data_IF_798181920956
#
_entry.id   IF_798181920956
#
_cell.length_a   1.000
_cell.length_b   1.000
_cell.length_c   1.000
_cell.angle_alpha   90.00
_cell.angle_beta   90.00
_cell.angle_gamma   90.00
#
_symmetry.space_group_name_H-M   'P 1'
#
loop_
_entity.id
_entity.type
_entity.pdbx_description
1 polymer ?
#
# COMPACT_ATOMS: atom_id res chain seq x y z
N UNK A 1 36.07 9.93 36.43
CA UNK A 1 34.75 9.57 35.53
C UNK A 1 33.85 10.66 34.53
N UNK A 2 34.39 11.84 34.26
CA UNK A 2 33.32 13.03 33.12
C UNK A 2 33.84 11.90 31.85
N UNK A 3 34.97 11.15 31.78
CA UNK A 3 34.95 10.94 30.21
C UNK A 3 34.33 9.71 30.19
N UNK A 4 34.19 9.00 30.76
CA UNK A 4 33.72 7.52 30.62
C UNK A 4 32.40 7.54 30.54
N UNK A 5 31.65 8.54 31.30
CA UNK A 5 30.39 8.60 31.06
C UNK A 5 30.04 9.16 29.77
N UNK A 6 30.73 10.47 29.08
CA UNK A 6 30.90 10.35 27.81
C UNK A 6 31.12 9.74 26.90
N UNK A 7 31.87 8.65 26.79
CA UNK A 7 32.16 7.16 25.92
C UNK A 7 30.60 7.10 26.04
N UNK A 8 30.33 6.36 27.34
CA UNK A 8 28.86 5.55 27.00
C UNK A 8 27.41 6.58 26.75
N UNK A 9 27.86 7.91 26.60
CA UNK A 9 26.93 8.36 26.21
C UNK A 9 26.85 8.37 24.17
N UNK A 10 27.91 8.46 23.86
CA UNK A 10 28.28 8.18 22.79
C UNK A 10 27.97 7.26 22.09
N UNK A 11 28.13 5.95 22.71
CA UNK A 11 28.42 4.71 22.45
C UNK A 11 26.71 3.99 22.58
N UNK A 12 25.96 5.09 23.17
CA UNK A 12 24.50 4.89 23.22
C UNK A 12 23.55 5.37 21.97
N UNK A 13 24.13 6.57 21.57
CA UNK A 13 23.90 7.53 20.26
C UNK A 13 24.49 6.77 18.82
N UNK A 14 25.21 5.97 18.83
CA UNK A 14 25.56 5.33 17.68
C UNK A 14 24.71 3.67 17.55
N UNK A 15 23.93 3.04 18.93
CA UNK A 15 23.26 1.92 18.67
C UNK A 15 22.05 2.40 18.06
N UNK A 16 21.35 3.35 18.37
CA UNK A 16 20.23 3.83 18.16
C UNK A 16 20.08 4.57 16.76
N UNK A 17 21.38 4.84 16.27
CA UNK A 17 21.41 5.38 14.59
C UNK A 17 21.21 4.10 13.53
N UNK A 18 21.92 2.74 13.99
CA UNK A 18 21.87 1.85 13.66
C UNK A 18 20.60 0.99 13.65
N UNK A 19 20.03 1.02 14.46
CA UNK A 19 18.49 0.47 14.74
C UNK A 19 17.53 0.92 13.69
N UNK A 20 17.45 2.53 12.98
CA UNK A 20 16.41 3.04 12.50
C UNK A 20 17.20 2.64 11.04
N UNK A 21 18.66 2.50 10.09
CA UNK A 21 18.52 1.87 9.02
C UNK A 21 18.12 0.42 8.39
N UNK A 22 18.05 -0.43 9.41
CA UNK A 22 18.11 -1.70 9.82
C UNK A 22 16.79 -1.98 8.83
N UNK A 23 15.20 -1.17 8.98
CA UNK A 23 14.18 -1.70 8.90
C UNK A 23 14.04 -1.13 7.40
N UNK A 24 14.67 0.01 6.85
CA UNK A 24 13.94 0.25 5.43
C UNK A 24 14.86 -0.87 4.21
N UNK A 25 16.51 -1.41 4.90
CA UNK A 25 16.88 -2.17 3.75
C UNK A 25 16.01 -3.55 3.79
N UNK A 26 15.04 -3.94 4.62
CA UNK A 26 14.52 -4.92 4.81
C UNK A 26 13.48 -5.16 3.84
N UNK A 27 12.25 -4.13 4.12
CA UNK A 27 11.57 -3.79 3.09
C UNK A 27 11.43 -3.67 1.52
N UNK A 28 13.03 -2.80 1.45
CA UNK A 28 13.32 -3.26 0.02
C UNK A 28 13.87 -4.48 -0.66
N UNK A 29 14.29 -5.16 0.36
CA UNK A 29 14.83 -6.56 -0.04
C UNK A 29 13.87 -7.69 -0.22
N UNK A 30 12.67 -7.44 0.79
CA UNK A 30 11.38 -8.26 0.83
C UNK A 30 10.81 -7.88 -0.70
N UNK A 31 10.62 -6.54 -0.85
CA UNK A 31 9.86 -5.73 -2.25
C UNK A 31 10.70 -6.78 -3.11
N UNK A 32 11.93 -6.70 -3.43
CA UNK A 32 12.49 -7.17 -4.36
C UNK A 32 12.81 -8.76 -4.66
N UNK A 33 12.43 -9.44 -3.69
CA UNK A 33 12.60 -11.16 -3.34
C UNK A 33 11.24 -11.70 -4.06
N UNK A 34 10.31 -10.50 -3.96
CA UNK A 34 8.34 -10.90 -4.72
C UNK A 34 8.42 -10.46 -5.71
N UNK A 35 8.97 -9.32 -6.21
CA UNK A 35 9.31 -9.04 -7.40
C UNK A 35 9.63 -10.26 -8.37
N UNK A 36 10.63 -10.69 -8.33
CA UNK A 36 10.95 -11.89 -8.46
C UNK A 36 10.59 -13.00 -8.53
N UNK A 37 9.72 -13.35 -7.71
CA UNK A 37 9.07 -14.31 -7.88
C UNK A 37 7.86 -14.29 -9.04
N UNK A 38 7.28 -12.92 -9.01
CA UNK A 38 6.40 -12.76 -9.82
C UNK A 38 7.16 -12.72 -11.28
N UNK A 39 8.02 -12.14 -11.49
CA UNK A 39 9.14 -12.34 -12.52
C UNK A 39 9.13 -13.85 -13.17
N UNK A 40 9.78 -14.40 -12.14
CA UNK A 40 9.80 -15.34 -12.82
C UNK A 40 8.59 -16.56 -13.27
N UNK A 41 7.87 -16.09 -12.66
CA UNK A 41 6.18 -16.48 -12.98
C UNK A 41 5.58 -16.36 -14.29
N UNK A 42 5.28 -17.33 -15.28
CA UNK A 42 4.59 -16.84 -16.57
C UNK A 42 3.51 -16.63 -16.75
N UNK A 43 2.45 -16.56 -15.53
CA UNK A 43 1.58 -16.08 -15.68
C UNK A 43 1.44 -14.30 -15.43
N UNK A 44 2.52 -13.51 -15.07
CA UNK A 44 2.26 -12.47 -14.80
C UNK A 44 3.27 -12.02 -15.70
N UNK A 45 4.57 -12.29 -16.78
CA UNK A 45 4.75 -11.92 -17.28
C UNK A 45 4.66 -11.21 -18.74
N UNK A 46 2.99 -11.56 -18.88
CA UNK A 46 2.38 -10.01 -20.25
C UNK A 46 2.30 -8.93 -19.31
N UNK A 47 1.77 -9.50 -18.14
CA UNK A 47 1.14 -7.67 -17.52
C UNK A 47 2.79 -6.77 -17.10
N UNK A 48 3.59 -7.55 -17.03
CA UNK A 48 5.08 -6.63 -16.93
C UNK A 48 5.39 -6.10 -17.87
N UNK A 49 5.24 -6.52 -18.92
CA UNK A 49 5.42 -6.07 -20.52
C UNK A 49 4.38 -5.03 -20.75
N UNK A 50 2.97 -5.32 -20.50
CA UNK A 50 2.08 -4.54 -21.11
C UNK A 50 1.25 -3.23 -20.08
N UNK A 51 1.37 -3.95 -18.93
CA UNK A 51 0.95 -2.15 -17.72
C UNK A 51 1.59 -1.19 -17.84
N UNK A 52 0.41 -0.08 -17.58
CA UNK A 52 1.15 1.01 -17.38
C UNK A 52 1.94 1.27 -15.88
N UNK A 53 1.96 0.49 -14.71
CA UNK A 53 2.25 0.30 -13.56
C UNK A 53 1.98 -0.96 -12.93
N UNK A 54 2.36 -0.87 -11.82
CA UNK A 54 2.16 -2.40 -10.56
C UNK A 54 2.60 -1.45 -9.67
N UNK A 55 1.64 -2.55 -8.15
CA UNK A 55 1.72 -2.11 -6.82
C UNK A 55 1.66 -3.49 -6.44
N UNK A 56 3.20 -3.89 -5.92
CA UNK A 56 3.75 -4.87 -5.59
C UNK A 56 3.22 -4.97 -3.68
N UNK A 57 3.37 -6.06 -3.16
CA UNK A 57 2.71 -5.96 -1.23
C UNK A 57 3.63 -7.48 -1.03
N UNK A 58 4.68 -7.39 -1.10
CA UNK A 58 5.70 -8.60 -0.25
C UNK A 58 5.40 -9.24 0.59
N UNK A 59 4.46 -8.92 1.60
CA UNK A 59 3.96 -9.15 2.61
C UNK A 59 2.28 -8.71 3.16
N UNK A 60 1.51 -9.68 2.80
CA UNK A 60 0.51 -9.38 3.23
C UNK A 60 -0.52 -10.27 4.09
N UNK A 61 -0.22 -9.52 5.73
CA UNK A 61 -0.67 -11.01 6.76
C UNK A 61 -2.05 -11.10 6.97
N UNK A 62 -2.51 -12.28 6.78
CA UNK A 62 -4.51 -11.99 7.12
C UNK A 62 -4.47 -13.20 8.77
N UNK A 63 -5.00 -12.59 8.99
CA UNK A 63 -5.25 -13.27 10.60
C UNK A 63 -7.01 -13.13 11.06
N UNK A 64 -7.26 -13.86 12.05
CA UNK A 64 -8.39 -13.96 12.84
C UNK A 64 -9.64 -15.16 13.67
N UNK A 65 -10.13 -14.65 14.35
CA UNK A 65 -11.05 -15.72 14.92
C UNK A 65 -12.37 -14.97 14.87
N UNK A 66 -13.15 -15.24 13.94
CA UNK A 66 -14.76 -15.57 13.27
C UNK A 66 -14.48 -14.26 12.45
N UNK A 67 -13.86 -13.26 13.31
CA UNK A 67 -13.68 -11.65 12.37
C UNK A 67 -11.91 -11.69 12.16
N UNK A 68 -11.86 -11.54 10.91
CA UNK A 68 -10.27 -11.59 10.51
C UNK A 68 -9.90 -10.72 9.88
N UNK A 69 -9.03 -10.16 9.91
CA UNK A 69 -8.28 -8.97 8.59
C UNK A 69 -7.52 -9.53 7.96
N UNK A 70 -6.73 -8.96 6.53
CA UNK A 70 -5.57 -8.77 6.21
C UNK A 70 -5.06 -7.76 6.01
N UNK A 71 -3.55 -7.17 6.29
CA UNK A 71 -3.09 -5.81 6.81
C UNK A 71 -1.49 -5.99 5.54
N UNK A 72 -1.27 -5.11 4.91
CA UNK A 72 0.05 -5.21 4.53
C UNK A 72 0.66 -3.87 3.72
N UNK A 73 2.11 -3.59 3.70
CA UNK A 73 2.62 -2.18 3.16
C UNK A 73 3.24 -3.27 1.68
N UNK A 74 2.84 -2.21 0.66
CA UNK A 74 3.63 -2.45 -0.73
C UNK A 74 4.20 -1.02 -1.49
N UNK A 75 4.54 -1.06 -2.35
CA UNK A 75 5.35 -0.42 -3.38
C UNK A 75 5.23 -0.05 -4.49
N UNK A 76 4.60 0.88 -4.93
CA UNK A 76 3.73 1.38 -6.19
C UNK A 76 4.66 1.31 -7.30
N UNK A 77 4.82 1.14 -8.52
CA UNK A 77 5.70 1.09 -9.73
C UNK A 77 5.08 2.16 -11.40
N UNK A 78 5.68 2.93 -11.69
CA UNK A 78 5.32 3.20 -12.86
C UNK A 78 6.56 3.44 -13.71
N UNK A 79 6.59 2.78 -15.07
CA UNK A 79 7.88 2.40 -16.01
C UNK A 79 9.04 2.00 -14.99
N UNK A 80 9.00 0.75 -14.15
CA UNK A 80 9.87 0.59 -13.13
C UNK A 80 10.63 1.68 -12.18
N UNK A 81 9.95 2.90 -12.08
CA UNK A 81 10.52 3.82 -10.93
C UNK A 81 9.43 3.77 -10.02
N UNK A 82 10.01 4.12 -8.98
CA UNK A 82 9.27 3.63 -7.42
C UNK A 82 8.17 5.26 -7.72
N UNK A 83 6.78 5.62 -7.41
CA UNK A 83 6.26 6.53 -7.67
C UNK A 83 5.15 6.69 -5.93
N UNK A 84 5.27 5.64 -5.20
CA UNK A 84 5.17 5.86 -3.99
C UNK A 84 5.06 4.72 -2.81
N UNK A 85 4.26 4.74 -2.20
CA UNK A 85 3.42 3.44 -1.16
C UNK A 85 2.08 3.16 -1.25
N UNK A 86 1.86 2.13 -0.51
CA UNK A 86 0.39 1.78 -0.44
C UNK A 86 0.39 0.56 0.61
N UNK A 87 -0.54 0.95 1.54
CA UNK A 87 -0.81 0.02 2.47
C UNK A 87 -2.38 -0.79 2.28
N UNK A 88 -2.48 -1.29 2.29
CA UNK A 88 -3.78 -3.02 1.98
C UNK A 88 -4.31 -2.73 3.12
N UNK A 89 -5.65 -2.91 3.26
CA UNK A 89 -6.52 -3.49 4.44
C UNK A 89 -8.01 -4.41 4.02
N UNK A 90 -8.17 -5.57 4.79
CA UNK A 90 -8.47 -5.91 4.24
C UNK A 90 -9.76 -6.54 5.42
N UNK A 91 -11.10 -6.42 5.73
CA UNK A 91 -11.69 -7.15 6.73
C UNK A 91 -12.69 -8.04 5.87
N UNK A 92 -12.13 -9.33 6.51
CA UNK A 92 -13.31 -10.50 6.62
C UNK A 92 -13.86 -11.13 7.83
N UNK A 93 -15.01 -11.86 7.58
CA UNK A 93 -15.87 -12.21 8.47
C UNK A 93 -16.04 -13.70 7.66
N UNK A 94 -15.44 -14.57 8.46
CA UNK A 94 -15.11 -15.83 8.47
C UNK A 94 -14.46 -16.61 9.29
N UNK A 95 -14.42 -18.41 9.45
CA UNK A 95 -13.85 -19.02 9.91
C UNK A 95 -12.24 -19.40 9.42
N UNK A 96 -11.31 -18.19 9.32
CA UNK A 96 -10.30 -18.04 8.93
C UNK A 96 -9.25 -17.99 10.23
N UNK A 97 -9.32 -19.67 10.54
CA UNK A 97 -8.39 -20.23 12.02
C UNK A 97 -6.71 -20.08 10.99
N UNK A 98 -6.19 -18.84 11.52
CA UNK A 98 -5.28 -18.91 11.53
C UNK A 98 -4.12 -17.53 10.97
N UNK A 99 -3.28 -17.81 11.16
CA UNK A 99 -2.13 -16.53 10.37
C UNK A 99 -1.16 -17.00 9.30
N UNK A 100 -1.94 -16.04 8.38
CA UNK A 100 -1.54 -16.91 6.74
C UNK A 100 -0.81 -15.58 6.25
N UNK A 101 0.35 -15.68 5.60
CA UNK A 101 1.16 -14.73 5.16
C UNK A 101 0.90 -14.90 3.61
N UNK A 102 1.19 -13.73 2.53
CA UNK A 102 1.11 -13.86 0.95
C UNK A 102 1.62 -12.76 0.83
N UNK A 103 2.64 -12.94 -0.23
CA UNK A 103 2.75 -11.47 -1.10
C UNK A 103 1.44 -11.39 -2.52
N UNK A 104 1.44 -10.47 -3.08
CA UNK A 104 0.47 -10.04 -3.99
C UNK A 104 1.28 -8.60 -5.07
N UNK A 105 0.85 -8.72 -6.26
CA UNK A 105 0.53 -7.67 -6.79
C UNK A 105 -0.15 -7.02 -7.66
N UNK A 106 -0.90 -6.25 -7.82
CA UNK A 106 -1.75 -5.82 -8.43
C UNK A 106 -1.30 -4.87 -9.82
N UNK A 107 -1.41 -5.36 -11.30
CA UNK A 107 -1.48 -4.50 -12.07
C UNK A 107 -2.18 -3.74 -13.44
N UNK A 108 -1.79 -2.53 -13.58
CA UNK A 108 -2.54 -1.59 -13.94
C UNK A 108 -2.88 -1.28 -15.64
N UNK A 109 -3.79 -1.85 -16.12
CA UNK A 109 -3.69 -1.71 -18.06
C UNK A 109 -3.31 -0.24 -18.13
N UNK A 110 -4.06 0.51 -17.94
CA UNK A 110 -3.66 1.81 -18.50
C UNK A 110 -3.64 3.29 -17.13
N UNK A 111 -3.35 4.28 -17.75
CA UNK A 111 -3.44 5.46 -17.01
C UNK A 111 -4.59 5.40 -15.83
N UNK A 112 -5.60 5.40 -16.43
CA UNK A 112 -7.06 5.58 -15.69
C UNK A 112 -7.05 4.61 -14.62
N UNK A 113 -6.35 3.46 -15.15
CA UNK A 113 -7.05 2.53 -13.71
C UNK A 113 -5.69 3.00 -12.42
N UNK A 114 -4.57 3.19 -13.16
CA UNK A 114 -3.17 3.64 -12.26
C UNK A 114 -3.66 5.11 -11.39
N UNK A 115 -4.00 5.92 -11.65
CA UNK A 115 -4.78 6.76 -11.39
C UNK A 115 -5.49 6.54 -10.50
N UNK A 116 -6.74 6.17 -10.72
CA UNK A 116 -7.97 5.86 -9.76
C UNK A 116 -7.18 5.09 -8.71
N UNK A 117 -6.03 3.95 -8.34
CA UNK A 117 -5.67 3.76 -7.81
C UNK A 117 -4.83 4.01 -6.89
N UNK A 118 -4.06 5.47 -7.32
CA UNK A 118 -3.23 6.81 -6.70
C UNK A 118 -3.91 7.74 -5.83
N UNK A 119 -5.41 7.75 -6.46
CA UNK A 119 -5.68 8.89 -5.94
C UNK A 119 -5.98 9.17 -4.18
N UNK A 120 -5.59 8.19 -4.16
CA UNK A 120 -5.38 7.93 -2.01
C UNK A 120 -6.59 6.74 -1.92
N UNK A 121 -7.86 6.65 -1.20
CA UNK A 121 -8.46 5.52 -1.71
C UNK A 121 -9.33 4.66 -2.53
N UNK A 122 -8.78 3.59 -2.47
CA UNK A 122 -9.34 2.71 -3.48
C UNK A 122 -9.63 1.39 -2.65
N UNK A 123 -10.86 1.39 -3.64
CA UNK A 123 -11.57 0.14 -2.99
C UNK A 123 -12.21 -1.01 -3.93
N UNK A 124 -11.89 -2.28 -3.97
CA UNK A 124 -11.92 -3.25 -5.04
C UNK A 124 -13.30 -3.65 -5.53
N UNK A 125 -13.57 -3.98 -4.11
CA UNK A 125 -15.19 -4.55 -4.76
C UNK A 125 -16.06 -3.44 -5.30
N UNK A 126 -16.07 -2.10 -4.51
CA UNK A 126 -16.92 -0.83 -5.56
C UNK A 126 -16.26 -0.86 -6.97
N UNK A 127 -15.21 -1.01 -7.65
CA UNK A 127 -14.89 -1.25 -8.82
C UNK A 127 -15.65 -2.03 -9.39
N UNK A 128 -15.09 -3.75 -8.97
CA UNK A 128 -16.08 -4.58 -9.71
C UNK A 128 -17.18 -4.47 -9.90
N UNK A 129 -18.18 -3.70 -8.74
CA UNK A 129 -19.13 -3.68 -8.64
C UNK A 129 -19.95 -2.49 -9.52
N UNK A 130 -18.76 -1.33 -9.76
CA UNK A 130 -18.90 -0.39 -11.19
C UNK A 130 -19.30 -0.78 -12.05
N UNK A 131 -18.20 -2.16 -12.52
CA UNK A 131 -18.23 -3.06 -13.89
C UNK A 131 -19.62 -3.63 -13.88
N UNK A 132 -19.89 -4.40 -13.05
CA UNK A 132 -21.13 -5.06 -12.84
C UNK A 132 -22.55 -4.16 -13.11
N UNK A 133 -22.56 -2.87 -12.79
CA UNK A 133 -23.79 -2.20 -12.83
C UNK A 133 -23.22 -1.05 -14.24
N UNK A 134 -22.41 -0.98 -14.75
CA UNK A 134 -21.81 -0.59 -16.55
C UNK A 134 -22.00 -1.17 -17.41
N UNK A 135 -21.50 -2.54 -17.30
CA UNK A 135 -22.10 -3.46 -17.80
C UNK A 135 -23.35 -4.08 -18.02
N UNK A 136 -23.94 -4.15 -16.89
CA UNK A 136 -25.83 -4.50 -16.62
C UNK A 136 -26.66 -3.67 -17.28
N UNK A 137 -26.13 -2.08 -16.93
CA UNK A 137 -26.55 -0.89 -17.48
C UNK A 137 -26.51 -1.23 -19.18
N UNK A 138 -25.27 -0.99 -19.78
CA UNK A 138 -25.08 -1.09 -21.31
C UNK A 138 -25.76 -2.59 -21.81
N UNK A 139 -25.74 -3.39 -21.47
CA UNK A 139 -26.78 -4.69 -21.26
C UNK A 139 -28.28 -4.53 -21.69
N UNK A 140 -28.88 -3.65 -20.57
CA UNK A 140 -30.02 -3.12 -20.59
C UNK A 140 -30.46 -1.95 -21.64
N UNK A 141 -29.70 -1.48 -21.94
CA UNK A 141 -29.55 -0.10 -22.75
C UNK A 141 -29.39 -0.59 -24.33
N UNK A 142 -29.05 -2.22 -24.53
CA UNK A 142 -28.83 -2.50 -25.97
C UNK A 142 -28.03 -2.12 -26.70
N UNK A 143 -27.18 -3.14 -27.75
CA UNK A 143 -26.12 -2.86 -28.84
C UNK A 143 -25.00 -1.93 -28.14
N UNK A 144 -24.69 -1.31 -27.03
CA UNK A 144 -23.27 -0.91 -26.95
C UNK A 144 -21.87 -1.94 -26.43
N UNK A 145 -21.83 -2.96 -26.72
CA UNK A 145 -21.34 -3.99 -26.46
C UNK A 145 -19.74 -3.80 -27.93
N UNK A 146 -19.41 -2.55 -27.65
CA UNK A 146 -18.32 -2.34 -27.96
C UNK A 146 -17.07 -1.79 -27.18
N UNK A 147 -16.95 -2.76 -26.21
CA UNK A 147 -15.42 -2.30 -25.95
C UNK A 147 -14.83 -2.04 -26.81
N UNK A 148 -14.82 -0.21 -27.31
CA UNK A 148 -14.06 0.17 -27.98
C UNK A 148 -12.41 0.05 -27.26
N UNK A 149 -11.36 -0.94 -27.88
CA UNK A 149 -10.22 -1.35 -27.92
C UNK A 149 -9.81 -0.81 -29.26
N UNK A 150 -10.18 -0.09 -29.67
CA UNK A 150 -9.65 1.24 -30.46
C UNK A 150 -8.33 1.14 -30.52
N UNK A 151 -7.25 0.50 -29.89
CA UNK A 151 -6.13 0.94 -30.39
C UNK A 151 -4.87 -0.25 -29.63
N UNK A 152 -4.49 -0.32 -30.84
CA UNK A 152 -3.70 -1.64 -31.56
C UNK A 152 -2.50 -2.42 -30.57
N UNK A 153 -2.62 -3.47 -30.01
CA UNK A 153 -1.36 -4.00 -29.27
C UNK A 153 -2.08 -4.46 -27.71
N UNK A 154 -2.69 -5.09 -27.35
CA UNK A 154 -3.01 -5.73 -26.12
C UNK A 154 -3.25 -7.10 -26.34
N UNK A 155 -2.58 -7.95 -25.88
CA UNK A 155 -1.95 -8.87 -25.54
C UNK A 155 -3.20 -8.76 -24.22
N UNK A 156 -4.76 -9.71 -24.47
CA UNK A 156 -5.51 -10.04 -23.37
C UNK A 156 -5.51 -10.67 -22.31
N UNK A 157 -4.12 -10.27 -21.80
CA UNK A 157 -3.69 -10.71 -19.90
C UNK A 157 -5.07 -9.89 -19.41
N UNK A 158 -6.01 -11.00 -18.83
CA UNK A 158 -7.24 -10.69 -18.77
C UNK A 158 -7.48 -9.55 -17.06
N UNK A 159 -7.86 -8.43 -17.75
CA UNK A 159 -7.66 -7.40 -16.76
C UNK A 159 -9.15 -6.88 -16.66
N UNK A 160 -9.92 -6.97 -14.98
CA UNK A 160 -10.99 -6.97 -14.88
C UNK A 160 -11.13 -5.10 -14.26
N UNK A 161 -11.80 -4.59 -15.26
CA UNK A 161 -12.01 -2.91 -14.73
C UNK A 161 -10.43 -2.40 -15.09
N UNK A 162 -9.16 -2.71 -15.91
CA UNK A 162 -8.16 -2.53 -16.02
C UNK A 162 -7.07 -2.51 -14.55
N UNK A 163 -7.60 -3.90 -14.10
CA UNK A 163 -6.32 -4.46 -12.82
C UNK A 163 -6.92 -5.97 -12.80
N UNK A 164 -5.41 -5.99 -12.72
CA UNK A 164 -5.37 -7.68 -12.58
C UNK A 164 -4.62 -7.99 -11.58
N UNK A 165 -4.80 -8.93 -10.81
CA UNK A 165 -4.33 -9.00 -8.99
C UNK A 165 -3.95 -10.70 -9.00
N UNK A 166 -2.51 -10.62 -8.34
CA UNK A 166 -2.27 -11.95 -8.94
C UNK A 166 -1.66 -12.07 -6.86
N UNK A 167 -1.35 -13.28 -6.79
CA UNK A 167 -1.10 -13.68 -5.60
C UNK A 167 -0.41 -14.90 -5.07
N UNK A 168 1.05 -14.91 -4.19
CA UNK A 168 1.78 -16.09 -4.21
C UNK A 168 1.46 -16.55 -2.53
N UNK A 169 0.86 -17.87 -2.09
CA UNK A 169 0.91 -18.25 -0.71
C UNK A 169 1.74 -19.66 -0.60
N UNK A 170 2.60 -19.27 0.35
CA UNK A 170 2.89 -20.81 0.64
C UNK A 170 2.95 -21.94 0.51
N UNK A 171 2.15 -22.05 -0.71
CA UNK A 171 1.28 -23.75 -1.36
C UNK A 171 1.86 -23.09 -3.27
N UNK A 172 2.10 -22.47 -3.47
CA UNK A 172 2.89 -21.21 -4.95
C UNK A 172 1.36 -20.28 -5.45
N UNK A 173 1.84 -20.01 -6.80
CA UNK A 173 1.19 -19.37 -7.10
C UNK A 173 -0.58 -19.35 -6.51
N UNK A 174 -1.58 -18.68 -6.45
CA UNK A 174 -3.07 -18.58 -7.25
C UNK A 174 -3.38 -17.51 -7.65
N UNK A 175 -4.16 -17.70 -8.65
CA UNK A 175 -4.93 -16.59 -9.45
C UNK A 175 -6.22 -16.41 -8.74
N UNK A 176 -6.24 -15.36 -8.10
CA UNK A 176 -7.27 -14.77 -7.52
C UNK A 176 -8.92 -15.87 -6.94
N UNK A 177 -8.77 -16.12 -5.89
CA UNK A 177 -9.89 -16.85 -5.30
C UNK A 177 -10.87 -15.92 -4.52
N UNK A 178 -10.29 -14.94 -3.69
CA UNK A 178 -10.76 -14.61 -2.96
C UNK A 178 -10.57 -12.77 -2.83
N UNK A 179 -10.26 -11.83 -3.71
CA UNK A 179 -9.66 -10.42 -3.08
C UNK A 179 -10.81 -9.21 -2.87
N UNK A 180 -11.79 -10.14 -2.45
CA UNK A 180 -13.03 -9.34 -1.88
C UNK A 180 -12.49 -8.76 -0.60
N UNK A 181 -13.24 -7.47 -0.20
CA UNK A 181 -12.82 -6.62 0.72
C UNK A 181 -11.90 -5.82 0.98
N UNK A 182 -10.62 -5.87 -0.26
CA UNK A 182 -9.67 -4.97 -0.03
C UNK A 182 -9.74 -3.45 -0.12
N UNK A 183 -9.24 -2.73 0.47
CA UNK A 183 -9.14 -1.21 0.53
C UNK A 183 -7.39 -1.06 0.40
N UNK A 184 -7.22 -0.28 -0.36
CA UNK A 184 -6.01 0.60 -0.54
C UNK A 184 -5.82 1.83 -0.34
N UNK A 185 -4.47 2.37 0.45
CA UNK A 185 -4.25 3.64 0.62
C UNK A 185 -2.85 3.99 -0.33
N UNK A 186 -3.34 4.88 -0.87
CA UNK A 186 -1.58 5.24 -1.60
C UNK A 186 -1.52 6.46 -0.68
N UNK A 187 0.12 6.59 -0.86
CA UNK A 187 1.23 7.79 -0.21
C UNK A 187 2.29 7.88 -1.74
N UNK A 188 2.35 9.14 -2.14
CA UNK A 188 3.44 9.33 -2.65
C UNK A 188 4.75 9.44 -2.34
N UNK A 189 5.86 9.14 -3.17
CA UNK A 189 7.35 9.98 -2.36
C UNK A 189 7.28 11.35 -2.30
N UNK A 190 7.64 11.54 -1.17
CA UNK A 190 7.66 13.00 -0.06
C UNK A 190 6.67 13.12 0.62
N UNK A 191 5.84 12.63 0.81
CA UNK A 191 4.48 12.55 1.90
C UNK A 191 4.63 11.50 3.05
N UNK A 192 5.85 11.52 4.09
CA UNK A 192 6.57 10.12 4.84
C UNK A 192 5.11 11.14 5.76
N UNK A 193 3.92 10.44 6.08
CA UNK A 193 2.99 10.10 7.48
C UNK A 193 3.68 10.54 8.52
N UNK A 194 3.78 11.77 8.69
CA UNK A 194 4.12 11.89 10.30
C UNK A 194 2.80 11.80 11.23
N UNK A 195 2.81 10.42 12.08
CA UNK A 195 1.62 9.86 13.03
C UNK A 195 0.83 11.24 13.08
N UNK A 196 -0.23 10.79 13.35
CA UNK A 196 -1.33 11.95 13.58
C UNK A 196 -0.97 12.57 15.25
N UNK A 197 -0.89 13.89 15.17
CA UNK A 197 -0.13 15.11 15.87
C UNK A 197 -0.79 14.69 17.28
N UNK A 198 -0.59 13.81 18.53
CA UNK A 198 -0.82 13.89 19.59
C UNK A 198 -0.54 15.25 20.39
N UNK A 199 -1.04 16.31 19.86
CA UNK A 199 -0.96 17.47 20.87
C UNK A 199 -1.76 17.69 21.70
N UNK A 200 -1.33 17.01 22.59
CA UNK A 200 -1.55 16.90 24.31
C UNK A 200 -0.68 16.46 24.99
N UNK A 201 -0.09 17.93 25.44
CA UNK A 201 0.51 18.13 26.90
C UNK A 201 1.69 19.26 26.68
N UNK A 202 1.34 20.14 27.45
CA UNK A 202 2.29 20.77 28.78
C UNK A 202 2.46 22.64 27.92
N UNK A 203 1.56 23.10 28.04
CA UNK A 203 1.50 24.49 28.72
C UNK A 203 1.46 25.01 29.97
N UNK A 204 1.71 24.06 30.68
CA UNK A 204 1.82 24.17 32.76
C UNK A 204 2.57 25.73 32.19
N UNK A 205 2.42 26.60 33.22
CA UNK A 205 2.74 28.14 33.40
C UNK A 205 3.94 27.91 34.61
N UNK A 206 4.94 28.40 34.57
CA UNK A 206 5.15 28.75 36.19
C UNK A 206 4.98 30.24 36.10
N UNK A 207 4.23 31.04 37.20
CA UNK A 207 4.34 32.00 37.89
C UNK A 207 5.41 33.04 37.70
N UNK A 208 5.42 34.48 37.48
CA UNK A 208 6.54 35.53 37.93
C UNK A 208 5.92 36.80 38.33
N UNK A 209 5.17 37.39 39.24
CA UNK A 209 4.94 38.37 39.46
C UNK A 209 6.06 39.24 39.70
N UNK A 210 5.88 40.27 39.44
CA UNK A 210 6.59 41.63 40.21
C UNK A 210 6.15 42.72 39.55
N UNK A 211 5.20 43.17 40.38
CA UNK A 211 4.42 44.42 40.45
C UNK A 211 5.67 45.69 40.69
N UNK A 212 5.94 46.75 39.97
CA UNK A 212 6.71 48.52 39.99
C UNK A 212 6.42 49.41 39.29
N UNK A 213 4.85 49.98 39.79
CA UNK A 213 5.19 51.66 40.16
C UNK A 213 5.68 52.58 39.38
N UNK A 214 4.74 53.26 38.96
CA UNK A 214 5.01 54.92 38.37
C UNK A 214 5.79 55.07 37.96
N UNK A 215 5.49 56.32 36.58
CA UNK A 215 5.28 57.92 36.80
C UNK A 215 5.29 58.12 35.65
N UNK A 216 4.35 59.34 35.33
CA UNK A 216 4.19 60.09 34.28
C UNK A 216 5.40 61.25 34.11
N UNK A 217 5.32 61.99 33.09
CA UNK A 217 4.65 63.30 32.59
C UNK A 217 3.68 63.39 31.36
#
# INVERSE_FOLDING_TARGET
>A
MKTISKLFTMLSAVALLCIATGSVAKDKLETQAALDSFRAAPETQPFFHSAYGYAVFPSVGKGGFWIGGAYGTGTVYQNEHVTGHAKLYQLSLGLQFGGQAYSEIIFFQDQRAFKRFTSGNFDLDAQASAVALTEGAQAKAGTAGLSASSGEHHMDASYTNGVAVFTFAKGGMMIEASIAGQKFNYTPLGQQTTPPNTSAQDNAEPTAVVVGTLERP
#
